data_IF_339343242583
#
_entry.id   IF_339343242583
#
_cell.length_a   1.000
_cell.length_b   1.000
_cell.length_c   1.000
_cell.angle_alpha   90.00
_cell.angle_beta   90.00
_cell.angle_gamma   90.00
#
_symmetry.space_group_name_H-M   'P 1'
#
loop_
_entity.id
_entity.type
_entity.pdbx_description
1 polymer ?
#
# COMPACT_ATOMS: atom_id res chain seq x y z
N UNK A 1 15.95 -10.35 6.82
CA UNK A 1 15.91 -11.63 6.79
C UNK A 1 14.17 -12.23 7.66
N UNK A 2 14.12 -12.99 7.19
CA UNK A 2 12.56 -13.88 7.69
C UNK A 2 13.09 -14.01 9.41
N UNK A 3 12.22 -13.23 10.20
CA UNK A 3 12.27 -13.23 11.54
C UNK A 3 10.85 -14.47 12.35
N UNK A 4 10.04 -15.01 11.57
CA UNK A 4 8.96 -15.54 11.89
C UNK A 4 7.98 -15.78 10.92
N UNK A 5 7.50 -16.50 9.96
CA UNK A 5 6.70 -16.22 9.38
C UNK A 5 6.12 -14.94 8.52
N UNK A 6 7.16 -13.99 8.46
CA UNK A 6 7.46 -12.54 8.32
C UNK A 6 7.25 -12.12 6.52
N UNK A 7 7.29 -13.58 5.89
CA UNK A 7 7.17 -13.30 4.52
C UNK A 7 6.52 -12.16 3.38
N UNK A 8 5.27 -12.19 4.42
CA UNK A 8 4.01 -11.40 4.24
C UNK A 8 4.18 -9.44 4.10
N UNK A 9 4.88 -9.67 5.29
CA UNK A 9 6.06 -8.36 5.41
C UNK A 9 6.83 -7.99 4.77
N UNK A 10 7.77 -8.95 4.81
CA UNK A 10 8.95 -8.23 3.70
C UNK A 10 8.47 -8.46 2.39
N UNK A 11 7.75 -9.16 1.84
CA UNK A 11 7.14 -8.79 0.35
C UNK A 11 6.60 -7.61 0.53
N UNK A 12 5.64 -6.81 1.32
CA UNK A 12 5.24 -4.96 1.38
C UNK A 12 6.15 -4.41 1.36
N UNK A 13 7.35 -4.95 2.31
CA UNK A 13 8.18 -3.93 2.44
C UNK A 13 9.46 -3.67 2.05
N UNK A 14 8.90 -4.41 0.20
CA UNK A 14 10.24 -4.34 -0.32
C UNK A 14 9.38 -3.97 -1.63
N UNK A 15 8.39 -4.20 -1.86
CA UNK A 15 7.78 -3.26 -2.62
C UNK A 15 7.82 -1.63 -2.78
N UNK A 16 7.25 -1.25 -1.35
CA UNK A 16 7.28 0.39 -0.77
C UNK A 16 9.37 0.59 -0.89
N UNK A 17 9.94 -0.05 -0.91
CA UNK A 17 11.27 0.15 -0.30
C UNK A 17 11.87 0.51 -1.90
N UNK A 18 11.37 0.03 -2.62
CA UNK A 18 11.55 0.31 -4.18
C UNK A 18 10.70 1.32 -5.35
N UNK A 19 9.53 2.11 -4.51
CA UNK A 19 8.84 3.37 -5.13
C UNK A 19 10.17 4.71 -4.66
N UNK A 20 10.80 4.94 -5.98
CA UNK A 20 11.74 5.73 -5.74
C UNK A 20 11.00 7.16 -5.20
N UNK A 21 10.38 7.54 -5.27
CA UNK A 21 10.34 9.26 -4.62
C UNK A 21 9.54 8.89 -3.15
N UNK A 22 8.59 7.58 -2.56
CA UNK A 22 9.29 6.98 -1.24
C UNK A 22 10.04 7.49 -0.90
N UNK A 23 10.88 6.01 -1.22
CA UNK A 23 12.38 5.86 -0.67
C UNK A 23 13.02 7.29 -0.38
N UNK A 24 13.26 8.49 -1.51
CA UNK A 24 13.84 9.54 -1.13
C UNK A 24 12.93 10.20 -0.38
N UNK A 25 11.94 10.32 -0.15
CA UNK A 25 11.00 11.45 1.39
C UNK A 25 11.46 10.56 2.68
N UNK A 26 12.02 9.54 2.73
CA UNK A 26 12.38 9.25 3.93
C UNK A 26 13.53 8.62 4.12
N UNK A 27 14.43 8.59 3.26
CA UNK A 27 16.03 8.74 3.27
C UNK A 27 16.44 10.16 3.23
N UNK A 28 15.90 11.10 2.72
CA UNK A 28 16.17 12.16 2.93
C UNK A 28 15.41 12.92 3.97
N UNK A 29 15.07 12.63 5.24
CA UNK A 29 14.21 12.78 6.50
C UNK A 29 13.22 14.32 6.02
N UNK A 30 12.86 14.13 5.30
CA UNK A 30 11.76 15.38 4.44
C UNK A 30 10.13 14.74 5.52
N UNK A 31 9.81 13.41 5.14
CA UNK A 31 8.75 13.05 6.53
C UNK A 31 8.47 13.59 7.39
N UNK A 32 10.04 14.10 8.47
CA UNK A 32 10.10 14.71 9.69
C UNK A 32 9.26 16.01 9.09
N UNK A 33 9.21 16.96 9.04
CA UNK A 33 8.49 17.74 8.72
C UNK A 33 6.87 17.48 8.43
N UNK A 34 6.14 16.45 7.70
CA UNK A 34 4.82 16.10 7.95
C UNK A 34 4.31 15.39 8.65
N UNK A 35 4.91 15.17 9.62
CA UNK A 35 4.64 14.13 10.94
C UNK A 35 3.44 14.65 11.83
N UNK A 36 2.66 13.77 11.75
CA UNK A 36 0.80 14.66 12.46
C UNK A 36 1.40 13.40 13.55
N UNK A 37 1.86 14.07 14.66
CA UNK A 37 1.97 13.16 16.20
C UNK A 37 0.25 13.20 17.01
N UNK A 38 -0.53 14.22 16.36
CA UNK A 38 -1.42 14.12 17.34
C UNK A 38 -2.65 13.56 16.46
N UNK A 39 -3.06 13.06 15.63
CA UNK A 39 -3.43 12.27 14.62
C UNK A 39 -3.92 10.63 15.12
N UNK A 40 -5.28 10.77 15.79
CA UNK A 40 -5.56 9.76 16.77
C UNK A 40 -5.70 8.48 16.24
N UNK A 41 -6.29 8.52 14.40
CA UNK A 41 -5.96 7.39 13.82
C UNK A 41 -4.29 6.69 13.15
N UNK A 42 -3.12 7.57 13.53
CA UNK A 42 -1.68 7.21 12.76
C UNK A 42 -1.65 6.57 14.38
N UNK A 43 -0.17 6.45 14.36
CA UNK A 43 0.59 5.73 15.44
C UNK A 43 1.28 6.76 16.07
N UNK A 44 0.89 7.88 16.24
CA UNK A 44 1.67 9.60 16.57
C UNK A 44 3.48 9.49 15.51
N UNK A 45 3.40 8.65 14.47
CA UNK A 45 4.68 9.20 13.48
C UNK A 45 5.56 7.94 13.99
N UNK A 46 5.40 6.48 14.96
CA UNK A 46 6.36 5.78 15.22
C UNK A 46 6.78 4.75 14.28
N UNK A 47 5.28 4.79 13.54
CA UNK A 47 5.30 3.63 12.50
C UNK A 47 6.16 4.24 10.96
N UNK A 48 6.25 5.61 10.82
CA UNK A 48 6.56 6.38 9.73
C UNK A 48 8.46 6.72 10.24
N UNK A 49 8.88 6.55 11.89
CA UNK A 49 9.85 6.57 11.69
C UNK A 49 10.76 5.32 11.88
N UNK A 50 9.94 4.39 12.37
CA UNK A 50 10.57 2.69 12.08
C UNK A 50 10.71 2.69 10.86
N UNK A 51 9.80 2.82 9.61
CA UNK A 51 10.01 2.48 8.54
C UNK A 51 11.23 3.44 7.61
N UNK A 52 11.49 4.50 8.38
CA UNK A 52 12.41 5.41 7.86
C UNK A 52 14.00 4.65 8.44
N UNK A 53 14.01 4.19 9.29
CA UNK A 53 15.26 3.69 9.92
C UNK A 53 14.77 2.44 9.23
N UNK A 54 14.20 1.72 8.74
CA UNK A 54 14.52 0.20 7.97
C UNK A 54 14.46 0.66 6.79
N UNK A 55 13.99 1.62 5.77
CA UNK A 55 14.92 1.77 4.47
C UNK A 55 16.28 2.22 4.84
N UNK A 56 16.20 2.70 5.71
CA UNK A 56 18.35 3.79 5.59
C UNK A 56 18.83 2.02 5.46
N UNK A 57 18.41 0.86 6.48
CA UNK A 57 19.38 -0.15 6.45
C UNK A 57 19.45 -0.73 5.17
N UNK A 58 18.04 -0.80 4.30
CA UNK A 58 18.25 -1.46 3.33
C UNK A 58 18.83 -0.95 2.14
N UNK A 59 18.68 0.94 2.00
CA UNK A 59 19.70 1.51 0.86
C UNK A 59 20.95 1.57 1.35
N UNK A 60 21.48 1.48 2.29
CA UNK A 60 22.78 1.94 2.88
C UNK A 60 24.02 0.52 3.40
N UNK A 61 23.38 -0.63 3.43
CA UNK A 61 24.20 -1.54 4.12
C UNK A 61 23.48 -2.38 2.75
N UNK A 62 24.04 -2.61 1.63
CA UNK A 62 23.42 -3.24 0.66
C UNK A 62 24.19 -4.86 0.60
N UNK A 63 25.10 -4.85 1.51
CA UNK A 63 25.79 -6.75 1.61
C UNK A 63 25.64 -6.83 2.90
N UNK A 64 24.61 -6.46 3.84
CA UNK A 64 24.36 -6.91 4.74
C UNK A 64 22.61 -7.11 4.73
N UNK A 65 22.61 -8.42 5.13
CA UNK A 65 20.73 -9.02 5.70
C UNK A 65 20.56 -8.16 6.54
N UNK A 66 19.33 -7.27 6.53
CA UNK A 66 18.89 -5.86 7.07
C UNK A 66 17.18 -7.37 8.14
N UNK A 67 18.30 -6.83 9.39
CA UNK A 67 16.64 -7.13 10.29
C UNK A 67 15.42 -6.39 10.57
N UNK A 68 14.51 -6.85 9.96
CA UNK A 68 13.34 -5.63 10.79
C UNK A 68 12.43 -6.05 11.90
N UNK A 69 13.33 -6.73 12.70
CA UNK A 69 12.60 -6.68 14.07
C UNK A 69 11.94 -5.37 14.87
N UNK A 70 13.07 -4.84 14.53
CA UNK A 70 12.26 -3.34 15.45
C UNK A 70 11.25 -2.31 14.53
N UNK A 71 11.40 -3.13 13.35
CA UNK A 71 9.95 -2.01 12.37
C UNK A 71 8.91 -2.81 12.81
N UNK A 72 9.10 -4.73 12.82
CA UNK A 72 7.80 -5.36 13.31
C UNK A 72 7.55 -5.24 14.80
N UNK A 73 8.07 -5.07 15.75
CA UNK A 73 8.11 -4.80 17.25
C UNK A 73 6.76 -3.39 17.32
N UNK A 74 7.33 -2.71 16.32
CA UNK A 74 6.44 -0.90 16.50
C UNK A 74 5.43 -1.03 15.44
N UNK A 75 5.19 -2.00 14.59
CA UNK A 75 3.69 -1.88 13.60
C UNK A 75 3.11 -2.67 14.48
N UNK A 76 3.30 -4.14 15.02
CA UNK A 76 1.96 -4.88 16.11
C UNK A 76 1.96 -3.67 17.15
N UNK A 77 2.69 -3.14 17.60
CA UNK A 77 2.11 -2.06 18.42
C UNK A 77 1.13 -0.74 18.06
N UNK A 78 1.41 -0.74 16.66
CA UNK A 78 0.15 -0.69 16.33
C UNK A 78 -1.02 -1.03 16.32
N UNK A 79 -0.88 -1.90 15.47
CA UNK A 79 -1.96 -3.02 14.56
C UNK A 79 -1.53 -4.68 15.48
N UNK A 80 -2.37 -4.72 16.32
CA UNK A 80 -2.60 -6.07 17.25
C UNK A 80 -2.73 -7.56 16.19
N UNK A 81 -3.66 -7.17 15.07
CA UNK A 81 -3.68 -8.39 14.42
C UNK A 81 -2.32 -9.15 13.48
N UNK A 82 -1.60 -8.24 13.40
CA UNK A 82 -0.08 -8.55 12.90
C UNK A 82 0.81 -8.86 14.32
N UNK A 83 0.44 -9.10 15.17
CA UNK A 83 0.92 -9.54 16.68
C UNK A 83 1.18 -11.23 16.34
N UNK A 84 2.73 -11.59 17.15
CA UNK A 84 2.80 -12.83 16.80
C UNK A 84 3.86 -13.36 15.72
N UNK A 85 3.27 -15.08 15.50
CA UNK A 85 4.66 -15.53 14.44
C UNK A 85 3.33 -16.02 13.21
N UNK A 86 1.74 -15.50 13.32
CA UNK A 86 0.74 -16.04 12.54
C UNK A 86 1.53 -15.97 11.11
N UNK A 87 0.82 -16.44 9.89
CA UNK A 87 0.46 -15.81 8.63
C UNK A 87 -0.45 -15.04 8.37
N UNK A 88 -0.01 -14.31 7.60
CA UNK A 88 -1.00 -12.93 7.12
C UNK A 88 -0.88 -12.81 5.37
N UNK A 89 -1.86 -12.35 5.01
CA UNK A 89 -1.43 -11.26 3.76
C UNK A 89 -1.30 -10.53 3.79
N UNK A 90 -0.42 -10.62 1.98
CA UNK A 90 0.83 -9.93 2.30
C UNK A 90 0.31 -8.26 1.55
N UNK A 91 -1.12 -8.06 1.06
CA UNK A 91 -2.13 -7.23 0.89
C UNK A 91 -2.71 -6.47 1.56
N UNK A 92 -3.00 -7.68 2.72
CA UNK A 92 -3.81 -6.93 3.87
C UNK A 92 -2.46 -6.09 4.74
N UNK A 93 -1.54 -6.54 5.16
CA UNK A 93 -0.04 -6.06 5.83
C UNK A 93 0.42 -4.13 4.88
N UNK A 94 0.20 -4.68 3.85
CA UNK A 94 0.66 -3.66 2.45
C UNK A 94 -0.52 -2.53 2.76
N UNK A 95 -1.84 -2.76 2.55
CA UNK A 95 -2.69 -1.88 2.61
C UNK A 95 -2.87 -0.58 3.88
N UNK A 96 -2.91 -1.89 5.21
CA UNK A 96 -2.45 -1.55 6.32
C UNK A 96 -1.63 -0.27 7.28
N UNK A 97 -0.11 -1.08 6.43
CA UNK A 97 1.22 0.10 5.81
C UNK A 97 0.82 0.91 5.61
N UNK A 98 0.51 0.98 4.54
CA UNK A 98 0.26 2.42 3.63
C UNK A 98 -0.55 3.34 4.34
N UNK A 99 -1.96 2.91 4.71
CA UNK A 99 -3.09 3.57 5.59
C UNK A 99 -2.22 4.31 6.83
N UNK A 100 -1.39 3.50 7.59
CA UNK A 100 -0.55 4.14 8.70
C UNK A 100 -0.02 5.28 8.55
N UNK A 101 1.27 5.18 7.47
CA UNK A 101 2.34 5.54 6.83
C UNK A 101 1.03 6.94 6.57
N UNK A 102 0.00 7.02 5.88
CA UNK A 102 -0.54 8.24 5.02
C UNK A 102 -1.19 9.19 6.52
N UNK A 103 -1.53 8.07 7.27
CA UNK A 103 -2.12 8.96 8.83
C UNK A 103 -1.04 9.58 9.53
N UNK A 104 -0.23 9.17 9.70
CA UNK A 104 1.36 9.49 10.22
C UNK A 104 1.48 10.78 9.44
N UNK A 105 1.18 10.81 8.21
CA UNK A 105 2.02 11.79 7.35
C UNK A 105 0.58 12.66 7.13
N UNK A 106 -0.47 12.46 7.39
CA UNK A 106 -1.56 13.58 7.31
C UNK A 106 -1.25 15.07 7.38
N UNK A 107 -1.55 16.04 6.57
CA UNK A 107 -1.26 17.15 6.87
C UNK A 107 -2.49 17.85 7.60
N UNK A 108 -3.58 17.07 7.00
CA UNK A 108 -5.27 17.29 7.61
C UNK A 108 -5.51 17.00 9.18
N UNK A 109 -5.08 18.11 10.22
CA UNK A 109 -4.89 18.17 11.65
C UNK A 109 -6.80 17.61 12.03
N UNK A 110 -7.35 18.62 11.45
CA UNK A 110 -8.77 18.26 11.69
C UNK A 110 -9.73 17.99 9.71
N UNK A 111 -10.79 16.92 10.22
CA UNK A 111 -10.69 16.11 9.19
C UNK A 111 -12.32 16.80 8.77
N UNK A 112 -12.59 17.50 8.13
CA UNK A 112 -13.95 18.60 8.10
C UNK A 112 -15.03 17.32 7.42
N UNK A 113 -16.26 17.53 7.75
CA UNK A 113 -17.66 17.15 7.20
C UNK A 113 -17.77 17.32 5.92
N UNK A 114 -17.77 16.81 4.85
CA UNK A 114 -18.46 17.39 3.40
C UNK A 114 -19.13 16.41 3.19
N UNK A 115 -20.30 16.70 2.35
CA UNK A 115 -21.44 15.74 1.67
C UNK A 115 -20.73 15.45 1.04
N UNK A 116 -20.80 14.13 0.11
CA UNK A 116 -20.53 13.62 -0.93
C UNK A 116 -21.77 13.49 -2.00
N UNK A 117 -21.36 14.17 -3.03
CA UNK A 117 -22.12 14.40 -4.10
C UNK A 117 -22.33 13.48 -4.93
N UNK A 118 -23.81 13.19 -5.07
CA UNK A 118 -24.39 11.84 -6.03
C UNK A 118 -24.64 12.81 -7.60
N UNK A 119 -24.25 11.70 -8.35
CA UNK A 119 -23.88 11.87 -9.83
C UNK A 119 -24.54 10.47 -10.33
N UNK A 120 -25.16 11.23 -11.49
CA UNK A 120 -26.37 10.43 -11.96
C UNK A 120 -26.01 10.18 -13.51
N UNK A 121 -25.12 10.89 -14.04
CA UNK A 121 -24.24 11.10 -15.45
C UNK A 121 -23.13 11.07 -15.12
N UNK A 122 -22.34 10.33 -16.18
CA UNK A 122 -20.68 10.89 -16.47
C UNK A 122 -20.19 12.41 -16.72
N UNK A 123 -19.25 12.41 -15.82
CA UNK A 123 -19.15 14.41 -16.68
C UNK A 123 -17.33 13.87 -15.98
N UNK A 124 -16.09 14.38 -16.92
CA UNK A 124 -14.97 14.12 -17.14
C UNK A 124 -14.46 14.98 -15.58
N UNK A 125 -15.17 15.98 -15.28
CA UNK A 125 -14.77 17.59 -14.52
C UNK A 125 -15.22 16.95 -13.35
N UNK A 126 -15.99 15.48 -13.02
CA UNK A 126 -16.50 15.19 -11.73
C UNK A 126 -15.27 14.28 -10.50
N UNK A 127 -14.60 13.60 -11.44
CA UNK A 127 -13.86 12.87 -10.76
C UNK A 127 -12.73 14.12 -10.08
N UNK A 128 -11.86 15.03 -10.64
CA UNK A 128 -11.38 15.91 -10.32
C UNK A 128 -12.07 16.71 -9.37
N UNK A 129 -13.02 17.28 -8.98
CA UNK A 129 -14.33 17.73 -7.87
C UNK A 129 -13.83 16.52 -6.23
N UNK A 130 -13.87 15.15 -6.83
CA UNK A 130 -14.27 14.42 -6.06
C UNK A 130 -12.59 14.38 -5.43
N UNK A 131 -11.53 14.16 -6.15
CA UNK A 131 -10.34 14.02 -5.92
C UNK A 131 -10.12 15.89 -4.89
N UNK A 132 -10.38 16.83 -5.46
CA UNK A 132 -10.05 17.99 -4.35
C UNK A 132 -11.14 17.75 -2.91
N UNK A 133 -12.38 16.93 -2.78
CA UNK A 133 -13.18 16.29 -2.02
C UNK A 133 -12.21 15.60 -0.86
N UNK A 134 -11.58 14.96 -1.59
CA UNK A 134 -10.72 13.79 -1.11
C UNK A 134 -9.64 14.16 -0.03
N UNK A 135 -8.95 15.17 -0.62
CA UNK A 135 -7.57 15.82 -0.52
C UNK A 135 -7.90 16.78 0.66
N UNK A 136 -9.11 17.20 0.73
CA UNK A 136 -9.75 18.37 2.34
C UNK A 136 -9.54 17.38 3.41
N UNK A 137 -9.17 15.83 3.49
CA UNK A 137 -9.27 15.25 4.35
C UNK A 137 -8.14 14.44 4.39
N UNK A 138 -7.46 14.27 3.49
CA UNK A 138 -6.07 13.01 3.26
C UNK A 138 -4.81 13.86 2.75
N UNK A 139 -4.51 15.03 2.96
CA UNK A 139 -3.65 15.26 2.18
C UNK A 139 -2.25 14.70 2.64
N UNK A 140 -1.39 14.02 1.92
CA UNK A 140 -0.32 13.51 2.13
C UNK A 140 0.49 13.16 1.09
N UNK A 141 1.93 13.12 1.38
CA UNK A 141 2.93 12.84 0.39
C UNK A 141 2.59 10.98 0.07
N UNK A 142 1.82 10.26 0.49
CA UNK A 142 1.47 8.62 0.38
C UNK A 142 0.25 8.90 -0.21
N UNK A 143 -0.25 9.86 -0.11
CA UNK A 143 -1.55 10.13 -1.15
C UNK A 143 -1.32 10.08 -2.95
N UNK A 144 -0.35 11.27 -2.74
CA UNK A 144 0.31 11.89 -4.03
C UNK A 144 0.85 10.60 -4.72
N UNK A 145 1.73 9.74 -3.96
CA UNK A 145 2.50 8.71 -4.53
C UNK A 145 2.11 7.51 -5.12
N UNK A 146 0.69 7.08 -4.19
CA UNK A 146 -0.02 5.70 -3.66
C UNK A 146 -0.97 5.78 -4.47
N UNK A 147 -2.25 6.57 -4.51
CA UNK A 147 -3.43 6.77 -4.56
C UNK A 147 -3.53 7.50 -6.01
N UNK A 148 -4.99 7.08 -6.13
CA UNK A 148 -5.32 7.16 -7.50
C UNK A 148 -7.30 6.99 -7.66
N UNK A 149 -7.73 6.98 -8.79
CA UNK A 149 -9.03 7.49 -8.34
C UNK A 149 -9.67 6.62 -9.52
N UNK A 150 -10.13 6.14 -8.92
CA UNK A 150 -11.62 4.93 -9.80
C UNK A 150 -13.20 5.20 -10.01
N UNK A 151 -13.34 5.14 -11.30
CA UNK A 151 -14.72 5.70 -11.43
C UNK A 151 -15.34 4.16 -11.64
N UNK A 152 -16.89 4.11 -11.10
CA UNK A 152 -17.77 2.78 -11.25
C UNK A 152 -18.99 3.77 -11.97
N UNK A 153 -19.56 3.15 -12.87
CA UNK A 153 -21.04 3.66 -13.06
C UNK A 153 -21.94 2.30 -13.45
N UNK A 154 -23.16 2.56 -12.37
CA UNK A 154 -23.92 1.62 -12.51
C UNK A 154 -24.97 1.67 -12.96
N UNK A 155 -25.72 1.21 -13.69
CA UNK A 155 -27.29 1.31 -14.97
C UNK A 155 -28.34 0.21 -14.33
N UNK A 156 -29.47 0.51 -14.28
CA UNK A 156 -30.29 -0.23 -13.90
C UNK A 156 -30.55 -0.54 -15.07
N UNK A 157 -30.72 -2.18 -15.38
CA UNK A 157 -31.53 -2.97 -15.94
C UNK A 157 -32.96 -2.40 -16.28
N UNK A 158 -33.80 -2.27 -15.64
CA UNK A 158 -35.22 -2.23 -15.35
C UNK A 158 -35.96 -0.54 -15.69
N UNK A 159 -34.95 0.49 -15.11
CA UNK A 159 -35.55 1.88 -14.91
C UNK A 159 -34.50 2.45 -15.94
N UNK A 160 -33.34 1.95 -16.15
CA UNK A 160 -32.64 3.09 -17.20
C UNK A 160 -31.79 3.86 -16.25
N UNK A 161 -32.01 3.85 -14.96
CA UNK A 161 -31.02 4.65 -13.85
C UNK A 161 -29.52 4.71 -13.98
N UNK A 162 -28.81 5.71 -14.07
CA UNK A 162 -27.52 5.64 -13.84
C UNK A 162 -27.07 6.11 -12.82
N UNK A 163 -25.80 5.45 -11.88
CA UNK A 163 -25.65 6.33 -10.84
C UNK A 163 -23.88 6.23 -11.21
N UNK A 164 -23.23 7.33 -10.82
CA UNK A 164 -21.32 7.20 -10.59
C UNK A 164 -21.31 7.57 -9.99
N UNK A 165 -19.95 6.82 -9.22
CA UNK A 165 -19.22 7.13 -8.44
C UNK A 165 -17.40 6.92 -8.37
N UNK A 166 -17.55 7.82 -7.61
CA UNK A 166 -16.04 8.40 -7.80
C UNK A 166 -15.44 7.71 -6.02
N UNK A 167 -14.05 7.07 -6.38
CA UNK A 167 -13.64 6.47 -5.41
C UNK A 167 -11.99 6.29 -5.13
N UNK A 168 -11.11 7.18 -4.13
CA UNK A 168 -10.07 7.09 -4.07
C UNK A 168 -9.78 5.51 -3.17
N UNK A 169 -8.15 5.03 -4.37
CA UNK A 169 -7.83 3.40 -4.12
C UNK A 169 -6.85 3.48 -4.19
N UNK A 170 -5.86 3.04 -3.70
CA UNK A 170 -4.54 2.66 -3.74
C UNK A 170 -4.00 1.05 -3.78
N UNK A 171 -5.16 0.29 -4.30
CA UNK A 171 -4.97 -0.90 -4.60
C UNK A 171 -6.19 -1.29 -5.63
N UNK A 172 -5.83 -1.53 -6.89
CA UNK A 172 -6.55 -2.21 -7.78
C UNK A 172 -6.52 -3.83 -8.32
N UNK A 173 -7.33 -4.34 -7.92
CA UNK A 173 -7.68 -6.12 -7.82
C UNK A 173 -7.82 -6.47 -9.38
N UNK A 174 -7.14 -6.74 -9.77
CA UNK A 174 -7.36 -7.41 -11.31
C UNK A 174 -7.85 -9.42 -11.31
N UNK A 175 -8.80 -9.37 -11.64
CA UNK A 175 -9.00 -10.70 -11.67
C UNK A 175 -8.28 -11.50 -12.97
N UNK A 176 -7.67 -12.90 -12.31
CA UNK A 176 -7.10 -13.53 -13.01
C UNK A 176 -7.96 -14.09 -14.22
N UNK A 177 -7.34 -14.10 -15.19
CA UNK A 177 -8.48 -15.51 -16.43
C UNK A 177 -8.72 -17.00 -15.71
N UNK A 178 -10.26 -17.10 -15.87
CA UNK A 178 -10.04 -18.49 -15.52
C UNK A 178 -9.88 -19.69 -16.49
N UNK A 179 -8.99 -19.53 -17.32
CA UNK A 179 -8.52 -20.11 -18.42
C UNK A 179 -7.25 -21.47 -18.00
N UNK A 180 -7.81 -22.18 -17.98
CA UNK A 180 -6.87 -23.58 -17.24
C UNK A 180 -5.91 -23.37 -18.72
N UNK A 181 -4.28 -23.08 -18.42
CA UNK A 181 -3.67 -23.57 -19.92
C UNK A 181 -2.73 -24.48 -18.58
N UNK A 182 -2.98 -25.63 -19.56
CA UNK A 182 -2.50 -26.88 -19.82
C UNK A 182 -0.60 -26.49 -19.91
N UNK A 183 0.36 -26.20 -19.21
CA UNK A 183 1.80 -25.81 -18.62
C UNK A 183 2.19 -27.40 -19.03
N UNK A 184 3.30 -28.08 -20.35
CA UNK A 184 3.66 -28.81 -20.54
C UNK A 184 4.87 -28.82 -19.80
N UNK A 185 5.50 -28.92 -18.81
CA UNK A 185 6.55 -28.57 -18.34
C UNK A 185 8.06 -29.86 -18.33
N UNK A 186 8.94 -30.13 -19.71
CA UNK A 186 9.46 -30.83 -19.60
C UNK A 186 10.86 -30.88 -19.11
N UNK A 187 10.95 -31.54 -17.72
CA UNK A 187 12.01 -31.29 -17.38
C UNK A 187 13.72 -32.28 -17.59
N UNK A 188 14.46 -31.32 -18.44
CA UNK A 188 15.41 -32.14 -18.56
C UNK A 188 16.62 -32.87 -17.59
N UNK A 189 16.40 -33.56 -17.01
CA UNK A 189 17.80 -33.68 -15.91
C UNK A 189 19.37 -34.03 -16.28
N UNK A 190 20.30 -33.50 -15.98
CA UNK A 190 21.78 -33.39 -16.67
C UNK A 190 21.45 -35.30 -16.66
N UNK A 191 21.65 -35.42 -15.66
CA UNK A 191 21.81 -37.24 -15.86
C UNK A 191 21.51 -37.89 -17.83
N UNK A 192 20.76 -37.30 -18.35
CA UNK A 192 20.10 -37.30 -19.30
C UNK A 192 21.16 -36.98 -20.78
N UNK A 193 22.09 -35.95 -20.23
CA UNK A 193 22.86 -35.73 -21.30
C UNK A 193 24.14 -36.28 -21.50
N UNK A 194 24.67 -37.25 -20.60
CA UNK A 194 25.98 -38.22 -20.00
C UNK A 194 25.52 -39.80 -20.72
N UNK A 195 24.26 -39.74 -21.57
CA UNK A 195 23.95 -41.15 -21.93
C UNK A 195 24.05 -41.27 -23.73
N UNK A 196 24.66 -40.55 -24.06
CA UNK A 196 24.53 -39.98 -26.00
C UNK A 196 26.27 -39.85 -26.15
N UNK A 197 27.40 -40.70 -25.04
CA UNK A 197 29.16 -40.96 -25.89
C UNK A 197 29.29 -42.17 -25.89
#
# INVERSE_FOLDING_TARGET
>A
RNIGNTCYMNTGLQCLSHVPDLAKLFLTKAFLKMLNKDNAMGSGGLVAESFAQLLEQLWTLPTQVVNPTNFKRTFEGYDKQFAGLEQHDSQEFFAKLVDVLHEDLNLIKKKPYIETPVYTSYEKTQGAEMWDIFLKRNASAIVDLLYGMTCTSIHCSECGEMRVRYEPNNVLMLPMPTEKFKLVVNILLERDLEADY
#
